data_IF_139907237936
#
_entry.id   IF_139907237936
#
_cell.length_a   1.000
_cell.length_b   1.000
_cell.length_c   1.000
_cell.angle_alpha   90.00
_cell.angle_beta   90.00
_cell.angle_gamma   90.00
#
_symmetry.space_group_name_H-M   'P 1'
#
loop_
_entity.id
_entity.type
_entity.pdbx_description
1 polymer ?
#
# COMPACT_ATOMS: atom_id res chain seq x y z
N UNK A 1 -29.03 15.98 -46.47
CA UNK A 1 -28.87 14.61 -45.82
C UNK A 1 -27.20 14.93 -45.13
N UNK A 2 -27.56 15.07 -43.75
CA UNK A 2 -26.32 16.14 -43.02
C UNK A 2 -25.47 14.68 -42.22
N UNK A 3 -24.66 14.64 -42.71
CA UNK A 3 -23.40 13.83 -41.67
C UNK A 3 -22.73 14.45 -40.22
N UNK A 4 -23.83 14.30 -38.93
CA UNK A 4 -23.26 15.25 -37.95
C UNK A 4 -22.52 13.98 -37.35
N UNK A 5 -21.02 14.02 -37.81
CA UNK A 5 -19.79 13.14 -36.79
C UNK A 5 -19.91 13.59 -35.37
N UNK A 6 -20.89 12.93 -34.88
CA UNK A 6 -20.33 13.20 -33.29
C UNK A 6 -19.07 13.01 -32.65
N UNK A 7 -18.72 14.21 -32.24
CA UNK A 7 -17.05 14.42 -32.01
C UNK A 7 -17.76 13.65 -30.42
N UNK A 8 -17.05 12.30 -30.52
CA UNK A 8 -16.69 11.89 -29.29
C UNK A 8 -15.76 12.50 -28.54
N UNK A 9 -15.76 12.64 -27.40
CA UNK A 9 -14.70 13.33 -26.57
C UNK A 9 -13.83 12.64 -25.60
N UNK A 10 -12.78 12.45 -27.25
CA UNK A 10 -11.83 11.44 -27.00
C UNK A 10 -10.89 12.39 -25.48
N UNK A 11 -10.68 12.05 -24.52
CA UNK A 11 -9.78 12.33 -23.99
C UNK A 11 -8.71 11.34 -24.52
N UNK A 12 -7.78 12.89 -24.93
CA UNK A 12 -6.91 12.56 -25.24
C UNK A 12 -5.52 11.29 -24.28
N UNK A 13 -5.81 9.97 -25.09
CA UNK A 13 -4.55 9.32 -25.50
C UNK A 13 -3.30 9.39 -25.61
N UNK A 14 -2.60 10.68 -24.00
CA UNK A 14 -1.16 10.65 -24.21
C UNK A 14 -1.25 9.46 -23.77
N UNK A 15 0.17 8.71 -23.18
CA UNK A 15 0.89 8.20 -22.77
C UNK A 15 0.61 7.43 -21.33
N UNK A 16 -0.40 7.69 -21.17
CA UNK A 16 -0.96 7.01 -19.99
C UNK A 16 -1.13 5.42 -20.02
N UNK A 17 -0.05 5.28 -19.48
CA UNK A 17 0.59 4.12 -19.65
C UNK A 17 -0.34 3.15 -18.25
N UNK A 18 -1.71 2.60 -19.32
CA UNK A 18 -2.93 1.74 -18.41
C UNK A 18 -2.20 0.15 -18.68
N UNK A 19 -1.79 -0.55 -17.55
CA UNK A 19 -1.13 -1.77 -18.19
C UNK A 19 -2.20 -2.70 -18.02
N UNK A 20 -2.43 -2.95 -19.40
CA UNK A 20 -3.23 -4.20 -19.75
C UNK A 20 -3.37 -5.55 -18.94
N UNK A 21 -2.45 -6.25 -18.03
CA UNK A 21 -2.28 -7.21 -17.48
C UNK A 21 -1.50 -6.95 -16.57
N UNK A 22 -1.66 -7.57 -15.71
CA UNK A 22 -1.43 -7.97 -14.25
C UNK A 22 0.32 -7.91 -14.13
N UNK A 23 0.86 -7.99 -15.04
CA UNK A 23 2.48 -8.66 -15.59
C UNK A 23 2.72 -7.34 -15.60
N UNK A 24 2.09 -6.74 -16.64
CA UNK A 24 2.60 -5.22 -17.22
C UNK A 24 2.44 -4.39 -16.07
N UNK A 25 1.23 -4.59 -15.05
CA UNK A 25 1.46 -3.87 -13.41
C UNK A 25 2.05 -4.10 -12.93
N UNK A 26 2.91 -5.33 -12.36
CA UNK A 26 3.80 -5.14 -12.04
C UNK A 26 5.18 -4.82 -12.62
N UNK A 27 5.59 -5.07 -13.69
CA UNK A 27 6.75 -4.70 -14.32
C UNK A 27 6.89 -2.99 -14.11
N UNK A 28 5.70 -2.49 -14.25
CA UNK A 28 5.63 -0.79 -14.24
C UNK A 28 6.07 -0.63 -12.82
N UNK A 29 5.00 -1.10 -12.01
CA UNK A 29 5.27 -0.83 -10.40
C UNK A 29 6.82 -0.79 -10.26
N UNK A 30 7.78 -2.12 -10.59
CA UNK A 30 8.91 -2.34 -10.27
C UNK A 30 9.76 -1.24 -11.14
N UNK A 31 9.40 -0.37 -12.20
CA UNK A 31 10.02 0.52 -12.94
C UNK A 31 9.95 2.43 -12.24
N UNK A 32 8.95 2.49 -11.70
CA UNK A 32 8.35 3.19 -11.11
C UNK A 32 8.95 3.45 -9.79
N UNK A 33 9.00 2.27 -8.82
CA UNK A 33 9.65 2.25 -7.56
C UNK A 33 11.09 2.63 -7.73
N UNK A 34 11.55 2.03 -8.61
CA UNK A 34 13.07 2.06 -8.88
C UNK A 34 13.58 3.42 -9.23
N UNK A 35 12.36 4.49 -9.79
CA UNK A 35 12.66 5.86 -10.30
C UNK A 35 13.56 6.70 -9.56
N UNK A 36 13.06 6.91 -8.09
CA UNK A 36 13.99 7.75 -7.74
C UNK A 36 12.84 9.31 -7.67
N UNK A 37 11.75 8.46 -8.24
CA UNK A 37 10.76 10.07 -9.02
C UNK A 37 9.59 9.82 -8.38
N UNK A 38 9.39 8.77 -7.30
CA UNK A 38 7.80 8.61 -6.69
C UNK A 38 8.35 9.10 -5.01
N UNK A 39 7.00 9.37 -4.21
CA UNK A 39 6.99 9.53 -2.90
C UNK A 39 7.89 8.51 -2.30
N UNK A 40 8.98 8.85 -1.08
CA UNK A 40 9.64 8.37 -0.28
C UNK A 40 9.36 6.75 0.15
N UNK A 41 7.84 6.54 0.36
CA UNK A 41 7.29 5.37 0.62
C UNK A 41 7.60 4.30 -0.12
N UNK A 42 7.31 4.75 -1.82
CA UNK A 42 7.57 3.35 -2.65
C UNK A 42 8.88 3.59 -3.53
N UNK A 43 9.59 4.02 -2.93
CA UNK A 43 11.30 3.81 -3.52
C UNK A 43 12.06 2.44 -2.55
N UNK A 44 12.05 1.95 -3.75
CA UNK A 44 12.38 0.23 -3.44
C UNK A 44 11.51 0.03 -2.96
N UNK A 45 10.00 -0.36 -3.43
CA UNK A 45 8.71 -0.78 -2.71
C UNK A 45 7.50 -0.69 -3.54
N UNK A 46 8.31 -1.90 -4.48
CA UNK A 46 7.47 -2.45 -5.60
C UNK A 46 6.04 -2.76 -5.38
N UNK A 47 5.94 -3.63 -4.24
CA UNK A 47 4.55 -4.18 -4.00
C UNK A 47 3.49 -2.93 -3.80
N UNK A 48 4.08 -1.98 -2.67
CA UNK A 48 3.23 -0.99 -2.06
C UNK A 48 2.96 0.08 -3.31
N UNK A 49 4.29 0.42 -4.22
CA UNK A 49 3.51 0.92 -5.57
C UNK A 49 2.57 0.28 -6.12
N UNK A 50 2.33 -1.01 -6.57
CA UNK A 50 1.28 -1.99 -7.10
C UNK A 50 0.35 -1.47 -6.63
N UNK A 51 0.01 -2.12 -4.63
CA UNK A 51 -1.02 -2.17 -4.45
C UNK A 51 -1.73 -0.27 -4.56
N UNK A 52 -0.85 0.54 -4.39
CA UNK A 52 -1.02 2.10 -4.61
C UNK A 52 -1.83 2.23 -6.16
N UNK A 53 -1.47 1.78 -7.36
CA UNK A 53 -1.91 1.77 -8.73
C UNK A 53 -3.03 1.45 -8.63
N UNK A 54 -3.15 -0.33 -8.34
CA UNK A 54 -4.64 -0.34 -8.16
C UNK A 54 -5.71 0.27 -7.84
N UNK A 55 -5.28 0.51 -6.39
CA UNK A 55 -6.04 1.22 -5.74
C UNK A 55 -6.81 2.75 -6.41
N UNK A 56 -6.01 3.33 -6.63
CA UNK A 56 -6.14 4.33 -7.82
C UNK A 56 -7.05 4.48 -8.96
N UNK A 57 -6.58 2.60 -9.39
CA UNK A 57 -7.49 2.46 -10.63
C UNK A 57 -8.72 2.36 -10.87
N UNK A 58 -8.84 1.55 -9.25
CA UNK A 58 -10.40 1.45 -8.94
C UNK A 58 -11.15 3.05 -8.76
N UNK A 59 -10.67 4.22 -8.25
CA UNK A 59 -11.35 5.32 -8.06
C UNK A 59 -11.53 6.22 -9.77
N UNK A 60 -10.38 5.96 -10.65
CA UNK A 60 -10.09 6.57 -12.07
C UNK A 60 -8.32 7.03 -12.06
N UNK A 61 -7.82 7.11 -10.80
CA UNK A 61 -6.65 7.65 -11.27
C UNK A 61 -5.54 6.45 -11.93
N UNK A 62 -4.83 7.69 -12.97
CA UNK A 62 -3.69 7.14 -13.18
C UNK A 62 -2.42 6.94 -12.23
N UNK A 63 -1.81 5.58 -12.62
CA UNK A 63 -0.55 5.22 -12.37
C UNK A 63 0.04 6.06 -11.56
N UNK A 64 0.78 7.16 -11.87
CA UNK A 64 1.34 8.56 -11.36
C UNK A 64 0.41 9.07 -10.53
N UNK A 65 -0.63 9.31 -10.53
CA UNK A 65 -1.54 10.21 -9.97
C UNK A 65 -2.11 9.22 -8.85
N UNK A 66 -1.91 7.90 -8.94
CA UNK A 66 -2.15 7.13 -7.72
C UNK A 66 -0.89 7.19 -6.41
N UNK A 67 -0.03 6.94 -7.00
CA UNK A 67 1.48 7.46 -6.16
C UNK A 67 1.34 8.79 -5.42
N UNK A 68 0.73 9.71 -6.26
CA UNK A 68 0.87 10.88 -5.67
C UNK A 68 0.17 11.54 -4.33
N UNK A 69 -1.43 10.44 -4.67
CA UNK A 69 -2.35 10.94 -4.00
C UNK A 69 -3.00 10.04 -3.22
N UNK A 70 -2.62 9.24 -3.10
CA UNK A 70 -2.58 7.89 -2.28
C UNK A 70 -2.17 7.25 -1.15
N UNK A 71 -2.43 7.39 -0.06
CA UNK A 71 -1.42 7.74 1.38
C UNK A 71 -2.15 6.20 2.13
N UNK A 72 -1.41 5.41 2.87
CA UNK A 72 -2.06 4.51 3.86
C UNK A 72 -1.37 4.71 5.14
N UNK A 73 -2.54 5.69 5.43
CA UNK A 73 -2.43 6.20 7.26
C UNK A 73 -3.02 5.04 8.12
N UNK A 74 -2.24 4.81 9.18
CA UNK A 74 -2.68 3.85 10.10
C UNK A 74 -3.58 2.43 9.79
N UNK A 75 -3.40 2.11 8.27
CA UNK A 75 -3.54 0.87 7.78
C UNK A 75 -4.46 1.38 6.94
N UNK A 76 -5.04 2.51 6.74
CA UNK A 76 -6.67 2.71 5.97
C UNK A 76 -5.98 3.26 4.89
N UNK A 77 -6.60 3.11 3.67
CA UNK A 77 -6.58 4.10 2.36
C UNK A 77 -6.83 5.34 2.43
N UNK A 78 -6.32 6.74 1.97
CA UNK A 78 -6.84 7.58 1.88
C UNK A 78 -6.39 8.58 1.06
N UNK A 79 -6.69 9.31 0.71
CA UNK A 79 -6.55 10.55 -0.65
C UNK A 79 -6.35 11.92 0.09
N UNK A 80 -5.23 12.59 -0.66
CA UNK A 80 -5.54 13.99 -0.18
C UNK A 80 -6.55 14.94 -0.39
N UNK A 81 -6.73 16.00 0.09
CA UNK A 81 -8.62 16.73 0.34
C UNK A 81 -8.53 17.23 -1.29
N UNK A 82 -7.36 17.71 -1.59
CA UNK A 82 -7.45 18.25 -2.91
C UNK A 82 -7.66 17.41 -4.44
N UNK A 83 -6.98 16.33 -4.32
CA UNK A 83 -7.14 14.94 -5.45
C UNK A 83 -8.34 14.00 -5.07
N UNK A 84 -9.67 14.24 -4.15
CA UNK A 84 -10.52 13.86 -3.71
C UNK A 84 -11.44 15.18 -4.47
N UNK A 85 -11.34 16.43 -4.20
CA UNK A 85 -12.05 17.56 -4.98
C UNK A 85 -11.98 17.24 -6.54
N UNK A 86 -11.02 16.70 -7.07
CA UNK A 86 -10.45 16.88 -8.51
C UNK A 86 -11.16 14.79 -9.24
N UNK A 87 -11.06 14.21 -7.83
CA UNK A 87 -11.99 13.08 -8.46
C UNK A 87 -13.50 13.11 -8.59
N UNK A 88 -14.01 13.98 -7.94
CA UNK A 88 -15.61 14.56 -7.38
C UNK A 88 -15.94 15.54 -8.87
N UNK A 89 -15.03 16.11 -9.20
CA UNK A 89 -15.31 17.52 -10.17
C UNK A 89 -15.54 16.70 -11.12
N UNK A 90 -14.36 15.75 -11.56
CA UNK A 90 -14.36 14.71 -12.91
C UNK A 90 -15.72 13.70 -12.98
N UNK A 91 -16.93 13.62 -11.88
CA UNK A 91 -17.14 12.47 -11.93
C UNK A 91 -18.58 13.05 -12.58
N UNK A 92 -19.66 12.38 -13.83
CA UNK A 92 -20.22 12.74 -14.79
C UNK A 92 -21.40 13.39 -14.07
N UNK A 93 -21.84 13.12 -12.92
CA UNK A 93 -22.79 13.57 -11.82
C UNK A 93 -22.40 15.12 -11.28
N UNK A 94 -21.43 15.52 -11.44
CA UNK A 94 -20.75 16.60 -10.67
C UNK A 94 -21.65 17.54 -11.10
N UNK A 95 -22.39 18.31 -10.23
CA UNK A 95 -23.07 19.78 -10.50
C UNK A 95 -22.42 20.77 -9.83
N UNK A 96 -21.60 20.82 -8.77
CA UNK A 96 -21.25 22.08 -8.57
C UNK A 96 -20.55 22.12 -7.35
N UNK A 97 -20.06 22.97 -6.35
CA UNK A 97 -19.26 23.04 -4.92
C UNK A 97 -19.53 24.45 -4.72
N UNK A 98 -19.71 24.65 -3.29
CA UNK A 98 -19.56 26.08 -3.10
C UNK A 98 -19.10 25.85 -1.70
N UNK A 99 -17.58 26.72 -1.29
CA UNK A 99 -17.31 27.06 -0.57
C UNK A 99 -16.95 27.84 0.78
N UNK A 100 -17.54 27.94 1.82
CA UNK A 100 -17.52 29.58 2.77
C UNK A 100 -17.19 29.43 3.96
N UNK A 101 -16.01 30.60 4.54
CA UNK A 101 -15.77 30.25 5.28
C UNK A 101 -16.30 31.68 6.66
N UNK A 102 -17.20 31.67 7.67
CA UNK A 102 -17.79 32.48 8.45
C UNK A 102 -16.33 32.68 9.63
N UNK A 103 -15.96 33.65 9.26
CA UNK A 103 -14.70 33.96 9.89
C UNK A 103 -15.10 34.50 11.45
N UNK A 104 -16.41 35.23 11.54
CA UNK A 104 -16.91 35.45 13.03
C UNK A 104 -17.51 34.22 13.94
N UNK A 105 -17.58 33.14 13.29
CA UNK A 105 -17.71 32.03 13.78
C UNK A 105 -16.85 30.82 14.00
N UNK A 106 -15.80 31.49 13.04
CA UNK A 106 -14.62 29.98 12.53
C UNK A 106 -15.34 28.67 12.43
N UNK A 107 -16.22 28.97 10.81
CA UNK A 107 -17.38 27.70 10.64
C UNK A 107 -16.97 27.86 9.00
N UNK A 108 -16.72 26.51 8.99
CA UNK A 108 -16.80 26.90 7.78
C UNK A 108 -17.44 25.91 7.06
N UNK A 109 -18.04 26.00 5.93
CA UNK A 109 -19.28 25.07 4.79
C UNK A 109 -18.89 25.30 3.59
N UNK A 110 -19.13 23.80 3.27
CA UNK A 110 -19.17 22.79 1.75
C UNK A 110 -20.36 22.45 1.66
N UNK A 111 -20.91 23.23 0.47
CA UNK A 111 -22.39 22.81 -0.36
C UNK A 111 -21.82 22.59 -1.95
N UNK A 112 -22.41 21.01 -2.06
CA UNK A 112 -22.28 20.24 -2.99
C UNK A 112 -23.30 19.54 -4.25
N UNK A 113 -23.35 19.76 -5.15
CA UNK A 113 -24.84 18.92 -5.87
C UNK A 113 -24.60 17.92 -6.92
N UNK A 114 -25.95 17.44 -7.50
CA UNK A 114 -24.93 16.71 -8.26
C UNK A 114 -26.00 17.68 -9.77
N UNK A 115 -25.62 17.01 -10.55
CA UNK A 115 -26.36 17.65 -11.61
C UNK A 115 -28.40 17.14 -11.86
N UNK A 116 -28.72 18.10 -11.59
CA UNK A 116 -30.58 17.52 -11.76
C UNK A 116 -31.17 17.13 -9.84
N UNK A 117 -30.16 17.38 -9.22
CA UNK A 117 -30.50 17.67 -7.49
C UNK A 117 -31.29 18.72 -7.36
N UNK A 118 -32.50 18.79 -6.83
CA UNK A 118 -33.54 19.70 -6.22
C UNK A 118 -33.20 20.93 -5.11
N UNK A 119 -32.19 19.70 -4.17
CA UNK A 119 -31.83 20.22 -3.07
C UNK A 119 -30.44 20.37 -2.96
N UNK A 120 -29.35 21.27 -2.56
CA UNK A 120 -27.89 21.39 -2.14
C UNK A 120 -27.55 20.44 -1.21
N UNK A 121 -26.55 19.91 -1.06
CA UNK A 121 -25.90 19.14 0.51
C UNK A 121 -24.86 20.17 1.10
N UNK A 122 -24.86 20.16 2.20
CA UNK A 122 -24.24 21.19 3.11
C UNK A 122 -23.94 20.92 4.00
N UNK A 123 -22.49 20.55 4.13
CA UNK A 123 -21.85 20.13 5.60
C UNK A 123 -21.19 21.50 6.22
N UNK A 124 -20.89 21.51 7.29
CA UNK A 124 -20.23 22.65 7.86
C UNK A 124 -19.00 21.73 9.51
N UNK A 125 -18.15 22.43 9.67
CA UNK A 125 -16.69 22.13 10.18
C UNK A 125 -17.08 23.33 11.41
N UNK A 126 -16.95 23.33 12.46
CA UNK A 126 -16.39 24.38 13.06
C UNK A 126 -14.98 24.33 14.17
N UNK A 127 -15.00 25.86 14.10
CA UNK A 127 -13.80 25.33 15.65
C UNK A 127 -14.13 24.43 16.93
N UNK A 128 -15.86 24.90 17.54
CA UNK A 128 -16.25 23.85 18.24
C UNK A 128 -16.09 22.57 17.87
N UNK A 129 -16.72 21.83 16.66
CA UNK A 129 -16.29 20.81 16.63
C UNK A 129 -14.78 20.09 16.43
N UNK A 130 -13.95 20.96 16.11
CA UNK A 130 -12.38 20.72 16.14
C UNK A 130 -11.86 20.57 17.46
N UNK A 131 -12.79 21.23 18.62
CA UNK A 131 -12.37 21.17 19.80
C UNK A 131 -12.81 19.86 20.55
N UNK A 132 -14.08 19.61 20.10
CA UNK A 132 -14.74 18.23 20.74
C UNK A 132 -14.27 17.17 19.80
N UNK A 133 -13.26 17.27 18.87
CA UNK A 133 -13.07 16.16 18.21
C UNK A 133 -11.35 16.17 18.02
N UNK A 134 -10.91 16.99 19.63
CA UNK A 134 -9.07 17.15 20.14
C UNK A 134 -8.08 17.25 18.75
N UNK A 135 -8.86 18.06 18.04
CA UNK A 135 -8.15 18.60 16.96
C UNK A 135 -7.65 20.11 17.13
N UNK A 136 -8.63 21.13 17.68
CA UNK A 136 -8.05 22.16 18.01
C UNK A 136 -7.18 22.53 18.47
N UNK A 137 -6.09 23.14 18.00
CA UNK A 137 -4.79 23.46 18.88
C UNK A 137 -3.37 22.09 18.33
N UNK A 138 -3.52 21.54 18.02
CA UNK A 138 -3.08 20.32 17.65
C UNK A 138 -1.57 20.45 16.73
N UNK A 139 -0.88 20.26 17.43
CA UNK A 139 0.57 20.85 16.85
C UNK A 139 0.42 20.68 15.02
N UNK A 140 0.86 21.22 14.13
CA UNK A 140 1.13 20.93 13.18
C UNK A 140 0.12 22.05 11.84
N UNK A 141 -0.56 21.50 11.50
CA UNK A 141 -1.63 21.76 9.91
C UNK A 141 -2.62 22.64 10.79
N UNK A 142 -3.25 22.53 12.11
CA UNK A 142 -4.22 23.00 12.46
C UNK A 142 -3.94 24.38 13.81
N UNK A 143 -2.63 24.11 14.13
CA UNK A 143 -2.17 25.49 14.60
C UNK A 143 -1.65 25.86 13.25
N UNK A 144 -1.42 26.07 11.87
CA UNK A 144 -0.33 26.64 11.19
C UNK A 144 -1.82 27.15 10.31
N UNK A 145 -2.80 27.11 10.15
CA UNK A 145 -3.70 27.05 9.00
C UNK A 145 -5.19 26.67 9.75
N UNK A 146 -5.39 26.91 10.82
CA UNK A 146 -6.68 26.23 10.89
C UNK A 146 -7.76 26.43 10.64
N UNK A 147 -7.85 27.50 9.57
CA UNK A 147 -9.29 27.84 8.62
C UNK A 147 -9.15 26.70 7.46
N UNK A 148 -8.04 26.52 7.02
CA UNK A 148 -7.71 25.80 6.23
C UNK A 148 -8.55 24.31 6.35
N UNK A 149 -8.14 23.78 7.01
CA UNK A 149 -8.23 22.40 8.31
C UNK A 149 -9.48 22.24 8.73
N UNK A 150 -10.70 23.62 8.81
CA UNK A 150 -11.98 23.19 9.30
C UNK A 150 -12.92 23.31 7.66
N UNK A 151 -11.73 24.26 6.50
CA UNK A 151 -12.37 23.60 5.42
C UNK A 151 -12.50 22.59 4.56
N UNK A 152 -11.33 21.58 5.05
CA UNK A 152 -10.83 20.54 4.31
C UNK A 152 -11.58 19.48 5.08
N UNK A 153 -12.03 19.54 6.25
CA UNK A 153 -13.22 19.25 6.81
C UNK A 153 -14.53 19.13 6.69
N UNK A 154 -15.11 19.83 6.41
CA UNK A 154 -16.42 20.11 6.06
C UNK A 154 -16.25 19.68 4.44
N UNK A 155 -15.22 20.28 3.36
CA UNK A 155 -15.27 19.19 2.37
C UNK A 155 -15.16 17.91 2.00
N UNK A 156 -14.21 17.25 3.39
CA UNK A 156 -14.24 15.79 3.04
C UNK A 156 -15.94 14.90 3.31
N UNK A 157 -16.56 15.85 4.41
CA UNK A 157 -17.69 15.43 4.81
C UNK A 157 -18.76 15.29 3.87
N UNK A 158 -19.12 16.48 2.87
CA UNK A 158 -19.77 16.99 2.04
C UNK A 158 -19.48 15.62 0.99
N UNK A 159 -18.27 16.02 0.25
CA UNK A 159 -18.03 15.23 -0.75
C UNK A 159 -18.89 13.80 -0.69
N UNK A 160 -17.74 12.94 0.78
CA UNK A 160 -18.20 11.57 0.62
C UNK A 160 -19.75 11.19 0.95
N UNK A 161 -20.37 12.63 1.87
CA UNK A 161 -21.59 11.92 1.69
C UNK A 161 -22.59 12.13 0.10
N UNK A 162 -22.66 13.32 -0.53
CA UNK A 162 -22.96 13.28 -1.97
C UNK A 162 -22.49 12.23 -2.78
N UNK A 163 -21.45 11.90 -2.95
CA UNK A 163 -20.43 11.07 -4.26
C UNK A 163 -19.47 10.21 -3.40
N UNK A 164 -19.97 9.43 -2.41
CA UNK A 164 -19.80 8.09 -1.99
C UNK A 164 -19.73 6.83 -2.98
N UNK A 165 -20.46 7.23 -3.81
CA UNK A 165 -19.74 5.87 -5.36
C UNK A 165 -18.59 6.17 -6.05
N UNK A 166 -18.44 8.01 -6.03
CA UNK A 166 -17.20 8.22 -6.95
C UNK A 166 -15.66 8.06 -5.69
N UNK A 167 -15.77 7.63 -4.73
CA UNK A 167 -14.90 7.73 -3.82
C UNK A 167 -14.15 6.68 -3.55
N UNK A 168 -15.62 5.36 -3.49
CA UNK A 168 -14.84 3.94 -2.75
C UNK A 168 -14.74 3.62 -1.53
N UNK A 169 -15.18 4.83 -0.71
CA UNK A 169 -15.08 4.71 1.18
C UNK A 169 -14.02 5.14 1.11
N UNK A 170 -12.76 5.83 0.26
CA UNK A 170 -11.72 6.71 1.05
C UNK A 170 -11.84 7.88 1.79
N UNK A 171 -10.95 7.92 2.84
CA UNK A 171 -11.29 9.24 3.58
C UNK A 171 -10.20 9.82 3.49
N UNK A 172 -10.41 11.58 3.38
CA UNK A 172 -9.16 12.43 3.26
C UNK A 172 -7.77 12.04 4.49
N UNK A 173 -6.67 11.81 3.89
CA UNK A 173 -4.96 12.38 4.70
C UNK A 173 -5.28 13.29 5.96
N UNK A 174 -5.86 14.18 5.66
CA UNK A 174 -5.62 15.06 6.74
C UNK A 174 -6.68 14.73 7.47
N UNK A 175 -8.00 14.02 7.65
CA UNK A 175 -9.24 13.03 8.55
C UNK A 175 -8.32 11.78 8.94
N UNK A 176 -7.44 11.15 8.05
CA UNK A 176 -6.88 9.43 8.86
C UNK A 176 -5.78 10.01 9.88
N UNK A 177 -4.85 11.24 9.33
CA UNK A 177 -3.93 11.63 10.71
C UNK A 177 -4.69 11.82 11.57
N UNK A 178 -5.56 12.36 12.02
CA UNK A 178 -6.30 13.07 12.95
C UNK A 178 -7.53 11.88 13.96
N UNK A 179 -7.28 10.75 13.22
CA UNK A 179 -7.64 9.17 14.27
C UNK A 179 -6.53 9.07 14.96
N UNK A 180 -7.00 8.45 16.11
CA UNK A 180 -5.86 7.66 17.19
C UNK A 180 -4.99 6.97 17.03
N UNK A 181 -3.48 7.00 16.61
CA UNK A 181 -2.97 5.68 16.66
C UNK A 181 -3.75 4.76 17.70
N UNK A 182 -4.70 3.84 17.13
CA UNK A 182 -4.77 3.32 18.51
C UNK A 182 -5.88 2.30 18.05
N UNK A 183 -6.66 2.16 16.86
CA UNK A 183 -7.38 1.23 16.46
C UNK A 183 -6.42 -0.03 16.48
N UNK A 184 -6.50 -1.18 17.23
CA UNK A 184 -6.17 -2.30 17.05
C UNK A 184 -5.99 -2.40 15.72
N UNK A 185 -4.89 -2.56 14.53
CA UNK A 185 -4.74 -3.21 13.48
C UNK A 185 -4.53 -4.62 13.69
N UNK A 186 -5.82 -5.29 13.50
CA UNK A 186 -5.77 -6.85 13.62
C UNK A 186 -5.75 -7.75 12.27
N UNK A 187 -5.19 -6.77 11.25
CA UNK A 187 -4.18 -6.64 10.40
C UNK A 187 -3.09 -8.33 11.03
N UNK A 188 -3.34 -9.38 10.61
CA UNK A 188 -2.61 -10.57 10.84
C UNK A 188 -0.92 -9.52 10.96
N UNK A 189 -0.49 -9.43 11.70
CA UNK A 189 1.16 -8.85 11.38
C UNK A 189 1.49 -10.29 10.41
N UNK A 190 1.66 -9.64 9.13
CA UNK A 190 2.81 -10.96 8.01
C UNK A 190 3.85 -11.27 9.27
N UNK A 191 3.62 -12.25 9.58
CA UNK A 191 4.82 -12.59 10.47
C UNK A 191 6.06 -12.37 9.17
N UNK A 192 7.21 -11.84 9.13
CA UNK A 192 7.95 -11.67 8.93
C UNK A 192 8.44 -13.36 8.61
N UNK A 193 8.65 -14.02 7.19
CA UNK A 193 8.97 -15.37 7.46
C UNK A 193 10.22 -15.52 8.20
N UNK A 194 10.35 -16.03 9.24
CA UNK A 194 11.49 -16.43 9.36
C UNK A 194 12.59 -16.01 8.95
N UNK A 195 13.27 -15.34 8.96
CA UNK A 195 14.39 -14.99 7.70
C UNK A 195 15.15 -16.51 8.06
N UNK A 196 15.10 -17.41 7.37
CA UNK A 196 15.27 -18.59 7.36
C UNK A 196 17.59 -17.92 6.87
N UNK A 197 17.83 -18.52 8.14
CA UNK A 197 19.15 -18.41 8.54
C UNK A 197 19.31 -19.52 8.05
N UNK A 198 20.24 -18.78 6.78
CA UNK A 198 21.13 -19.85 6.26
C UNK A 198 22.02 -20.74 7.16
N UNK A 199 21.62 -22.17 7.63
CA UNK A 199 22.26 -22.96 8.18
C UNK A 199 23.60 -22.88 8.06
N UNK A 200 24.85 -21.98 8.41
CA UNK A 200 26.06 -22.08 8.51
C UNK A 200 26.62 -23.63 8.07
N UNK A 201 27.37 -23.47 7.13
CA UNK A 201 27.64 -24.60 6.18
C UNK A 201 28.79 -25.38 7.18
N UNK A 202 28.32 -26.73 7.74
CA UNK A 202 29.09 -27.46 8.14
C UNK A 202 30.99 -27.80 7.90
N UNK A 203 31.44 -27.60 9.02
CA UNK A 203 32.98 -27.04 8.56
C UNK A 203 33.87 -27.95 8.21
N UNK A 204 34.62 -27.50 7.17
CA UNK A 204 35.09 -28.79 6.95
C UNK A 204 36.15 -29.77 7.49
N UNK A 205 36.94 -28.74 8.26
CA UNK A 205 37.60 -29.50 9.07
C UNK A 205 37.10 -30.29 10.59
N UNK A 206 35.89 -30.26 10.76
CA UNK A 206 34.94 -31.33 11.58
C UNK A 206 34.29 -32.30 10.66
N UNK A 207 34.18 -32.29 9.26
CA UNK A 207 33.78 -33.13 8.54
C UNK A 207 34.78 -34.29 8.25
N UNK A 208 35.81 -33.89 7.89
CA UNK A 208 36.70 -34.86 7.98
C UNK A 208 37.15 -35.19 9.36
N UNK A 209 37.70 -34.77 10.52
CA UNK A 209 37.41 -35.44 11.39
C UNK A 209 36.23 -36.81 11.87
N UNK A 210 35.65 -36.18 11.31
CA UNK A 210 34.10 -37.42 12.23
C UNK A 210 33.69 -38.36 10.43
N UNK A 211 34.42 -37.93 9.54
CA UNK A 211 34.28 -39.19 8.04
C UNK A 211 34.41 -40.77 8.54
N UNK A 212 35.98 -40.76 9.05
CA UNK A 212 36.19 -42.37 9.58
C UNK A 212 35.13 -43.00 10.61
N UNK A 213 35.15 -42.11 11.07
CA UNK A 213 33.23 -42.91 12.41
C UNK A 213 32.21 -42.43 11.29
N UNK A 214 31.96 -42.05 10.62
CA UNK A 214 30.42 -42.04 9.75
C UNK A 214 30.95 -43.32 8.60
N UNK A 215 31.80 -43.50 8.35
CA UNK A 215 32.21 -44.44 7.28
C UNK A 215 31.74 -46.36 8.17
N UNK A 216 33.06 -46.38 9.34
CA UNK A 216 32.77 -47.25 9.98
C UNK A 216 31.16 -47.79 10.57
N UNK A 217 29.94 -46.78 10.72
CA UNK A 217 28.55 -47.02 10.92
C UNK A 217 28.13 -47.13 9.96
N UNK A 218 28.32 -47.08 8.58
CA UNK A 218 27.70 -47.44 7.34
C UNK A 218 28.16 -48.63 7.16
N UNK A 219 29.38 -48.85 7.00
CA UNK A 219 30.29 -50.01 6.33
C UNK A 219 29.52 -51.70 7.48
N UNK A 220 29.37 -51.41 8.52
CA UNK A 220 29.08 -51.98 10.03
C UNK A 220 27.07 -52.15 9.52
N UNK A 221 26.84 -51.70 8.67
CA UNK A 221 25.30 -51.36 8.30
C UNK A 221 24.30 -51.08 9.49
N UNK A 222 24.94 -50.26 10.33
CA UNK A 222 24.25 -49.68 11.71
C UNK A 222 23.65 -48.39 11.35
N UNK A 223 24.25 -47.95 10.30
CA UNK A 223 23.64 -46.62 10.01
C UNK A 223 23.17 -46.54 8.62
N UNK A 224 22.80 -45.80 8.07
CA UNK A 224 22.78 -45.57 6.23
C UNK A 224 23.08 -44.21 6.12
N UNK A 225 23.38 -44.07 4.92
CA UNK A 225 24.00 -42.95 4.97
C UNK A 225 23.16 -41.63 4.82
N UNK A 226 21.47 -42.01 4.48
CA UNK A 226 20.46 -41.10 4.46
C UNK A 226 20.27 -40.42 6.06
N UNK A 227 20.72 -41.60 6.82
CA UNK A 227 20.43 -40.96 8.31
C UNK A 227 21.62 -40.26 9.13
N UNK A 228 23.08 -40.42 8.29
CA UNK A 228 24.19 -40.06 9.15
C UNK A 228 23.69 -38.28 8.46
N UNK A 229 23.54 -38.32 7.25
CA UNK A 229 23.16 -37.19 6.40
C UNK A 229 22.51 -36.19 7.47
N UNK A 230 21.13 -36.53 7.60
CA UNK A 230 19.90 -35.89 8.58
C UNK A 230 20.61 -35.71 9.71
N UNK A 231 21.31 -36.32 10.31
CA UNK A 231 22.26 -36.33 11.64
C UNK A 231 23.02 -35.11 11.83
N UNK A 232 23.81 -34.65 10.53
CA UNK A 232 24.49 -33.78 10.57
C UNK A 232 24.16 -32.56 9.81
N UNK A 233 23.06 -32.57 8.92
CA UNK A 233 22.32 -31.59 8.88
C UNK A 233 21.72 -30.90 9.42
N UNK A 234 21.34 -31.53 10.41
CA UNK A 234 20.82 -30.87 11.89
C UNK A 234 21.70 -29.63 12.45
N UNK A 235 22.64 -30.20 12.63
CA UNK A 235 23.96 -29.09 12.92
C UNK A 235 24.60 -27.94 11.91
N UNK A 236 24.41 -28.33 11.18
CA UNK A 236 25.45 -27.33 9.70
C UNK A 236 24.80 -27.73 8.41
N UNK A 237 24.40 -27.38 7.65
CA UNK A 237 24.31 -27.28 5.66
C UNK A 237 25.37 -28.27 6.10
N UNK A 238 25.37 -29.69 4.90
CA UNK A 238 26.49 -30.33 4.16
C UNK A 238 26.32 -30.04 2.70
N UNK A 239 27.64 -29.61 2.02
CA UNK A 239 27.77 -29.11 0.79
C UNK A 239 27.62 -30.55 -0.04
N UNK A 240 27.19 -30.00 -1.30
CA UNK A 240 26.61 -31.45 -2.50
C UNK A 240 27.94 -32.21 -2.23
N UNK A 241 29.16 -31.80 -2.26
CA UNK A 241 30.57 -32.87 -2.09
C UNK A 241 30.54 -33.74 -1.07
N UNK A 242 30.11 -32.96 -0.04
CA UNK A 242 30.17 -33.39 1.52
C UNK A 242 28.94 -34.50 1.73
N UNK A 243 27.63 -34.66 0.84
CA UNK A 243 26.90 -35.31 0.78
C UNK A 243 27.28 -36.60 0.09
N UNK A 244 27.97 -36.31 -0.89
CA UNK A 244 28.29 -37.18 -2.17
C UNK A 244 29.19 -38.17 -1.85
N UNK A 245 30.11 -37.88 -0.88
CA UNK A 245 31.18 -38.18 0.36
C UNK A 245 30.65 -39.58 0.66
N UNK A 246 29.55 -39.30 1.58
CA UNK A 246 28.73 -39.82 2.59
C UNK A 246 28.30 -41.07 1.98
N UNK A 247 27.58 -40.87 0.64
CA UNK A 247 26.46 -41.96 -0.04
C UNK A 247 27.47 -42.72 -1.13
N UNK A 248 28.84 -42.23 -1.06
CA UNK A 248 29.67 -43.38 -1.77
C UNK A 248 30.50 -43.99 -1.28
N UNK A 249 30.25 -44.10 0.25
CA UNK A 249 30.32 -45.95 1.10
C UNK A 249 29.60 -46.94 0.91
N UNK A 250 30.36 -48.09 0.66
CA UNK A 250 29.40 -48.94 0.63
C UNK A 250 29.40 -49.80 1.42
N UNK A 251 28.17 -50.21 1.89
CA UNK A 251 28.36 -51.51 2.80
C UNK A 251 28.51 -52.70 2.72
N UNK A 252 29.76 -53.22 3.76
CA UNK A 252 30.68 -54.73 3.63
C UNK A 252 30.00 -55.75 4.11
N UNK A 253 28.99 -56.11 3.01
CA UNK A 253 28.20 -57.53 3.60
C UNK A 253 28.59 -58.22 4.38
#
# INVERSE_FOLDING_TARGET
MSNVATLQNGRSTGLAMHPSSLQEAIHLAEMLANSGMVPNRYINNPQATLVAMMMGQEIGLNPIQSLQNIAVINGKPSIYADALLALVQNHPAFGGIEEEMDEANMTAYCTVWRKGDQKKHTQSFSQKDAHTASLWGKQGPWTQYPKRMLMWRARGFALRDKFADALGGLITVEEARDYPVGEKDVTPKQQAEPEVQALEYYPADKFDQNFDAWAGLIQSGKRSPDDIIATVSSKGALTDEQQQKIKSIKIEG
#
